data_IF_329163443411
#
_entry.id   IF_329163443411
#
_cell.length_a   1.000
_cell.length_b   1.000
_cell.length_c   1.000
_cell.angle_alpha   90.00
_cell.angle_beta   90.00
_cell.angle_gamma   90.00
#
_symmetry.space_group_name_H-M   'P 1'
#
loop_
_entity.id
_entity.type
_entity.pdbx_description
1 polymer ?
#
# COMPACT_ATOMS: atom_id res chain seq x y z
N UNK A 1 6.80 -6.35 -16.82
CA UNK A 1 7.61 -6.03 -15.91
C UNK A 1 9.17 -5.63 -16.25
N UNK A 2 10.01 -4.63 -16.79
CA UNK A 2 11.18 -4.33 -16.74
C UNK A 2 12.11 -4.50 -15.34
N UNK A 3 12.99 -4.80 -14.99
CA UNK A 3 13.79 -5.21 -13.37
C UNK A 3 13.71 -3.38 -13.10
N UNK A 4 13.89 -2.52 -13.75
CA UNK A 4 13.71 -1.00 -13.60
C UNK A 4 12.58 -0.59 -12.62
N UNK A 5 11.39 -0.93 -13.29
CA UNK A 5 9.77 -0.60 -12.92
C UNK A 5 9.86 -1.16 -11.76
N UNK A 6 9.98 -2.58 -11.55
CA UNK A 6 9.81 -3.03 -10.08
C UNK A 6 10.77 -2.75 -8.64
N UNK A 7 11.81 -1.93 -9.27
CA UNK A 7 12.62 -1.21 -8.43
C UNK A 7 11.92 -0.07 -8.15
N UNK A 8 11.51 0.67 -8.73
CA UNK A 8 10.84 2.32 -8.85
C UNK A 8 9.17 1.84 -7.95
N UNK A 9 9.18 0.40 -7.75
CA UNK A 9 7.47 0.56 -7.28
C UNK A 9 7.89 -0.10 -6.12
N UNK A 10 9.40 -0.77 -5.77
CA UNK A 10 9.96 -1.34 -4.34
C UNK A 10 8.40 -0.54 -2.94
N UNK A 11 8.20 -1.49 -2.11
CA UNK A 11 7.42 -1.21 -1.27
C UNK A 11 8.47 0.15 -0.07
N UNK A 12 9.63 0.12 -0.31
CA UNK A 12 10.09 0.97 0.72
C UNK A 12 10.15 2.42 -0.08
N UNK A 13 9.74 2.62 -1.37
CA UNK A 13 9.93 3.86 -2.19
C UNK A 13 8.21 4.61 -2.01
N UNK A 14 7.69 3.70 -0.91
CA UNK A 14 5.89 3.94 -1.08
C UNK A 14 6.23 4.60 1.12
N UNK A 15 4.89 5.52 1.37
CA UNK A 15 4.75 5.12 2.89
C UNK A 15 4.26 4.41 3.40
N UNK A 16 4.62 3.73 4.33
CA UNK A 16 3.60 2.75 5.35
C UNK A 16 2.48 3.19 5.04
N UNK A 17 1.76 1.96 4.42
CA UNK A 17 -0.27 1.99 3.61
C UNK A 17 -0.60 2.51 5.74
N UNK A 18 -0.16 1.73 6.49
CA UNK A 18 -1.10 1.29 8.20
C UNK A 18 -0.95 2.26 8.50
N UNK A 19 -0.39 3.29 8.81
CA UNK A 19 0.12 5.07 8.95
C UNK A 19 -1.03 5.92 8.73
N UNK A 20 -0.71 5.45 7.46
CA UNK A 20 -1.42 6.23 6.51
C UNK A 20 -3.21 6.00 6.91
N UNK A 21 -3.97 4.81 6.52
CA UNK A 21 -5.10 4.36 6.83
C UNK A 21 -5.57 4.92 8.56
N UNK A 22 -4.80 4.56 9.20
CA UNK A 22 -4.73 4.27 10.79
C UNK A 22 -4.85 6.33 11.09
N UNK A 23 -4.36 6.93 10.07
CA UNK A 23 -4.44 8.70 10.20
C UNK A 23 -5.84 8.58 10.22
N UNK A 24 -6.44 8.43 8.90
CA UNK A 24 -7.88 8.36 8.42
C UNK A 24 -8.49 7.94 9.25
N UNK A 25 -8.29 6.77 9.82
CA UNK A 25 -9.61 6.52 11.09
C UNK A 25 -9.40 7.15 12.16
N UNK A 26 -8.41 7.63 12.44
CA UNK A 26 -8.60 8.56 13.58
C UNK A 26 -9.58 9.96 13.39
N UNK A 27 -9.21 10.42 12.37
CA UNK A 27 -9.39 11.89 12.15
C UNK A 27 -11.15 11.68 11.97
N UNK A 28 -11.52 10.48 11.61
CA UNK A 28 -12.59 9.79 11.66
C UNK A 28 -13.39 10.40 10.67
N UNK A 29 -12.99 10.62 9.70
CA UNK A 29 -13.16 10.22 8.04
C UNK A 29 -13.11 9.11 7.41
N UNK A 30 -13.03 8.33 7.46
CA UNK A 30 -13.28 7.13 7.08
C UNK A 30 -13.11 5.70 8.43
N UNK A 31 -13.83 4.46 8.01
CA UNK A 31 -14.03 3.77 9.19
C UNK A 31 -13.22 2.40 8.39
N UNK A 32 -12.26 1.80 9.41
CA UNK A 32 -11.54 0.60 8.82
C UNK A 32 -12.71 -0.57 8.91
N UNK A 33 -12.43 -1.55 8.07
CA UNK A 33 -13.06 -2.72 7.43
C UNK A 33 -12.46 -4.10 7.65
N UNK A 34 -11.31 -3.75 6.31
CA UNK A 34 -10.93 -5.44 6.02
C UNK A 34 -9.47 -4.84 5.54
N UNK A 35 -8.47 -5.84 5.84
CA UNK A 35 -6.33 -5.37 5.83
C UNK A 35 -6.76 -6.58 4.85
N UNK A 36 -6.17 -6.43 3.41
CA UNK A 36 -5.84 -7.48 2.67
C UNK A 36 -4.24 -7.71 2.14
N UNK A 37 -3.56 -9.05 1.93
CA UNK A 37 -2.56 -9.45 2.07
C UNK A 37 -2.31 -9.93 0.57
N UNK A 38 -1.40 -8.97 -0.61
CA UNK A 38 -1.71 -9.67 -1.82
C UNK A 38 -0.51 -11.40 -2.08
N UNK A 39 -1.36 -12.14 -2.44
CA UNK A 39 -0.51 -13.64 -3.04
C UNK A 39 0.74 -13.54 -4.10
N UNK A 40 0.23 -12.80 -5.03
CA UNK A 40 0.81 -12.49 -6.55
C UNK A 40 0.30 -11.20 -7.22
N UNK A 41 1.46 -10.27 -7.98
CA UNK A 41 1.29 -9.34 -8.71
C UNK A 41 1.60 -9.39 -9.78
N UNK A 42 0.75 -9.34 -10.91
CA UNK A 42 1.61 -9.37 -12.62
C UNK A 42 1.25 -7.48 -12.70
N UNK A 43 2.39 -7.03 -13.51
CA UNK A 43 2.92 -6.24 -13.81
C UNK A 43 3.40 -5.58 -14.98
N UNK A 44 2.66 -4.77 -15.80
CA UNK A 44 2.89 -4.62 -17.81
C UNK A 44 3.98 -3.58 -17.61
#
# INVERSE_FOLDING_TARGET
ASPKLVQEEAPDSYKNVTDVVETCHAAGISKLCVKLRPVAVIKG
#
